data_IF_148937176057
#
_entry.id   IF_148937176057
#
_cell.length_a   1.000
_cell.length_b   1.000
_cell.length_c   1.000
_cell.angle_alpha   90.00
_cell.angle_beta   90.00
_cell.angle_gamma   90.00
#
_symmetry.space_group_name_H-M   'P 1'
#
loop_
_entity.id
_entity.type
_entity.pdbx_description
1 polymer ?
#
# COMPACT_ATOMS: atom_id res chain seq x y z
N UNK A 1 29.82 -102.28 -15.54
CA UNK A 1 31.52 -102.00 -15.61
C UNK A 1 30.14 -100.65 -14.90
N UNK A 2 30.96 -100.64 -13.27
CA UNK A 2 30.69 -99.85 -12.26
C UNK A 2 31.38 -98.42 -12.62
N UNK A 3 30.99 -97.00 -11.97
CA UNK A 3 31.38 -96.01 -12.04
C UNK A 3 30.65 -95.40 -11.03
N UNK A 4 31.03 -94.84 -10.13
CA UNK A 4 30.32 -94.03 -8.58
C UNK A 4 30.52 -92.49 -8.83
N UNK A 5 29.41 -91.87 -8.62
CA UNK A 5 29.57 -90.57 -8.73
C UNK A 5 29.06 -90.23 -7.39
N UNK A 6 30.19 -89.17 -6.80
CA UNK A 6 30.41 -89.04 -5.54
C UNK A 6 29.17 -87.32 -5.15
N UNK A 7 28.13 -87.23 -4.39
CA UNK A 7 27.57 -86.17 -4.55
C UNK A 7 28.53 -84.66 -3.71
N UNK A 8 28.51 -83.65 -4.38
CA UNK A 8 29.36 -82.76 -3.85
C UNK A 8 27.89 -81.79 -3.42
N UNK A 9 28.16 -81.40 -2.25
CA UNK A 9 27.22 -80.67 -1.44
C UNK A 9 27.53 -79.08 -1.73
N UNK A 10 26.88 -78.54 -2.33
CA UNK A 10 27.11 -77.08 -2.20
C UNK A 10 26.16 -76.22 -1.17
N UNK A 11 26.75 -75.55 -0.27
CA UNK A 11 25.98 -74.76 0.81
C UNK A 11 25.99 -73.82 -0.06
N UNK A 12 24.97 -72.71 -0.03
CA UNK A 12 24.52 -71.33 -0.52
C UNK A 12 24.34 -71.15 0.75
N UNK A 13 25.34 -69.96 1.19
CA UNK A 13 25.08 -68.76 2.22
C UNK A 13 24.74 -68.11 2.14
N UNK A 14 23.44 -67.57 2.03
CA UNK A 14 22.71 -66.26 2.45
C UNK A 14 22.87 -64.89 2.98
N UNK A 15 23.99 -64.41 2.68
CA UNK A 15 23.77 -62.77 2.94
C UNK A 15 22.76 -62.03 3.42
N UNK A 16 21.52 -61.88 4.12
CA UNK A 16 20.75 -60.82 4.14
C UNK A 16 21.51 -59.67 4.25
N UNK A 17 21.72 -58.70 3.41
CA UNK A 17 22.13 -57.36 3.68
C UNK A 17 20.54 -56.24 4.18
N UNK A 18 20.59 -56.19 5.03
CA UNK A 18 19.74 -55.05 5.65
C UNK A 18 20.47 -53.76 5.50
N UNK A 19 19.56 -53.48 4.20
CA UNK A 19 19.75 -51.92 3.82
C UNK A 19 18.86 -51.56 5.22
N UNK A 20 19.74 -50.55 5.69
CA UNK A 20 19.04 -49.52 6.87
C UNK A 20 18.85 -48.33 5.60
N UNK A 21 17.29 -47.71 5.50
CA UNK A 21 16.88 -46.56 4.96
C UNK A 21 16.71 -45.37 6.43
N UNK A 22 18.20 -45.05 6.60
CA UNK A 22 18.10 -43.96 7.23
C UNK A 22 17.57 -42.98 6.21
N UNK A 23 16.46 -42.92 7.58
CA UNK A 23 15.40 -41.41 6.87
C UNK A 23 16.21 -40.37 7.10
N UNK A 24 16.73 -39.53 6.03
CA UNK A 24 17.52 -38.32 6.39
C UNK A 24 15.94 -37.52 7.04
N UNK A 25 15.79 -37.47 8.08
CA UNK A 25 15.51 -35.69 8.24
C UNK A 25 16.33 -34.52 8.41
N UNK A 26 15.51 -34.08 6.88
CA UNK A 26 16.02 -32.63 6.45
C UNK A 26 14.99 -31.70 7.63
N UNK A 27 16.26 -31.51 8.42
CA UNK A 27 15.98 -30.52 9.23
C UNK A 27 16.08 -29.12 8.82
N UNK A 28 15.47 -28.98 8.04
CA UNK A 28 15.14 -27.33 8.00
C UNK A 28 15.21 -26.61 8.91
N UNK A 29 17.12 -25.83 8.66
CA UNK A 29 17.14 -25.12 9.75
C UNK A 29 16.51 -23.70 9.39
N UNK A 30 15.80 -23.41 9.79
CA UNK A 30 14.90 -21.96 9.64
C UNK A 30 16.06 -21.21 9.84
N UNK A 31 16.54 -20.37 9.20
CA UNK A 31 17.28 -19.22 9.21
C UNK A 31 16.42 -18.17 10.23
N UNK A 32 17.11 -17.87 11.19
CA UNK A 32 16.17 -16.94 12.22
C UNK A 32 15.89 -15.52 11.49
N UNK A 33 14.78 -14.84 10.91
CA UNK A 33 14.24 -13.96 10.72
C UNK A 33 15.16 -12.88 10.82
N UNK A 34 16.44 -12.27 10.11
CA UNK A 34 16.40 -11.04 10.65
C UNK A 34 16.17 -9.87 10.61
N UNK A 35 16.47 -8.69 11.67
CA UNK A 35 15.24 -7.50 11.52
C UNK A 35 15.92 -6.75 10.39
N UNK A 36 15.17 -6.64 9.63
CA UNK A 36 15.56 -5.81 8.67
C UNK A 36 16.08 -4.29 8.86
N UNK A 37 17.02 -3.68 8.39
CA UNK A 37 17.43 -2.11 8.49
C UNK A 37 16.35 -1.49 7.49
N UNK A 38 15.88 -0.20 8.71
CA UNK A 38 14.93 1.03 8.12
C UNK A 38 14.88 1.46 6.53
N UNK A 39 16.58 1.25 5.73
CA UNK A 39 16.82 1.18 4.04
C UNK A 39 16.08 0.18 4.01
N UNK A 40 16.42 -1.07 3.97
CA UNK A 40 15.80 -2.53 3.26
C UNK A 40 14.12 -2.22 3.17
N UNK A 41 13.58 -1.96 4.45
CA UNK A 41 11.66 -1.31 4.10
C UNK A 41 11.23 -0.54 3.39
N UNK A 42 12.14 0.77 3.55
CA UNK A 42 12.16 1.69 2.50
C UNK A 42 12.23 1.56 1.13
N UNK A 43 13.02 0.46 0.49
CA UNK A 43 13.06 0.17 -0.88
C UNK A 43 12.01 -0.36 -1.38
N UNK A 44 11.79 -1.21 -0.48
CA UNK A 44 10.52 -2.37 -0.68
C UNK A 44 9.08 -1.01 -1.28
N UNK A 45 9.29 -0.12 -0.45
CA UNK A 45 8.00 1.17 -0.60
C UNK A 45 8.25 1.79 -1.58
N UNK A 46 9.29 2.52 -1.92
CA UNK A 46 9.64 2.82 -3.02
C UNK A 46 9.65 2.04 -4.43
N UNK A 47 9.97 0.77 -4.23
CA UNK A 47 9.82 -0.17 -5.76
C UNK A 47 8.56 -0.22 -5.71
N UNK A 48 7.77 -0.14 -4.67
CA UNK A 48 6.05 -0.37 -5.20
C UNK A 48 5.85 1.11 -6.01
N UNK A 49 5.96 1.99 -5.29
CA UNK A 49 5.68 3.82 -5.76
C UNK A 49 5.97 3.18 -7.01
N UNK A 50 7.31 2.92 -6.98
CA UNK A 50 7.63 3.23 -8.84
C UNK A 50 6.79 2.33 -9.49
N UNK A 51 6.56 1.09 -9.34
CA UNK A 51 5.50 -0.38 -9.53
C UNK A 51 4.29 0.39 -10.16
N UNK A 52 3.71 1.68 -9.70
CA UNK A 52 2.51 2.24 -9.94
C UNK A 52 2.75 3.66 -10.67
N UNK A 53 3.69 4.23 -10.93
CA UNK A 53 4.45 5.34 -11.34
C UNK A 53 4.20 4.98 -13.47
N UNK A 54 3.53 6.09 -13.71
CA UNK A 54 3.37 6.15 -15.51
C UNK A 54 3.93 7.37 -15.67
N UNK A 55 4.89 7.29 -16.25
CA UNK A 55 5.33 8.63 -17.70
C UNK A 55 4.78 9.22 -18.84
N UNK A 56 4.52 10.43 -19.09
CA UNK A 56 3.98 10.77 -20.52
C UNK A 56 4.81 12.25 -20.58
N UNK A 57 4.58 12.42 -22.02
CA UNK A 57 4.71 13.66 -22.73
C UNK A 57 3.82 14.69 -22.65
N UNK A 58 3.73 16.12 -22.77
CA UNK A 58 2.99 16.94 -23.66
C UNK A 58 3.96 17.66 -24.29
N UNK A 59 3.15 18.34 -25.00
CA UNK A 59 3.51 19.57 -25.80
C UNK A 59 2.87 21.01 -25.73
N UNK A 60 3.79 21.61 -24.81
CA UNK A 60 3.00 23.03 -23.94
C UNK A 60 2.00 23.67 -24.99
N UNK A 61 2.92 24.65 -26.09
CA UNK A 61 2.13 25.09 -26.99
C UNK A 61 1.11 24.52 -27.71
N UNK A 62 1.05 23.43 -27.60
CA UNK A 62 -0.23 22.56 -27.93
C UNK A 62 -1.72 22.94 -27.34
N UNK A 63 -1.51 23.23 -26.23
CA UNK A 63 -2.71 24.02 -25.13
C UNK A 63 -3.12 22.49 -24.98
N UNK A 64 -4.46 22.19 -24.82
CA UNK A 64 -5.27 21.14 -23.87
C UNK A 64 -4.26 19.35 -24.52
N UNK A 65 -3.62 19.16 -23.50
CA UNK A 65 -3.50 18.05 -23.59
C UNK A 65 -3.96 16.97 -22.60
N UNK A 66 -4.55 15.40 -23.68
CA UNK A 66 -4.99 14.49 -22.57
C UNK A 66 -4.56 13.05 -23.20
N UNK A 67 -4.46 12.53 -21.65
CA UNK A 67 -3.71 11.27 -21.56
C UNK A 67 -4.96 10.42 -20.57
N UNK A 68 -4.66 8.95 -21.00
CA UNK A 68 -5.47 8.32 -20.62
C UNK A 68 -4.60 7.47 -19.81
N UNK A 69 -4.99 7.14 -18.20
CA UNK A 69 -4.24 6.24 -17.68
C UNK A 69 -4.37 4.81 -17.95
N UNK A 70 -3.56 3.63 -17.43
CA UNK A 70 -3.30 2.16 -17.39
C UNK A 70 -4.95 1.71 -16.50
N UNK A 71 -5.57 2.89 -15.86
CA UNK A 71 -7.00 2.19 -14.94
C UNK A 71 -8.03 2.94 -15.61
N UNK A 72 -7.45 3.51 -16.30
CA UNK A 72 -8.95 4.06 -17.59
C UNK A 72 -9.34 5.65 -16.76
N UNK A 73 -8.50 6.47 -16.07
CA UNK A 73 -8.37 8.18 -15.68
C UNK A 73 -7.59 8.54 -16.81
N UNK A 74 -8.68 9.73 -17.05
CA UNK A 74 -8.61 10.60 -17.95
C UNK A 74 -8.02 11.72 -17.32
N UNK A 75 -6.40 12.07 -17.47
CA UNK A 75 -6.36 13.20 -17.22
C UNK A 75 -5.88 14.26 -17.96
N UNK A 76 -6.12 15.61 -17.78
CA UNK A 76 -6.67 17.00 -18.92
C UNK A 76 -5.40 17.92 -18.52
N UNK A 77 -4.78 18.79 -19.30
CA UNK A 77 -3.92 19.01 -18.30
C UNK A 77 -3.39 20.46 -19.94
N UNK A 78 -3.87 21.92 -19.16
CA UNK A 78 -3.23 23.15 -20.30
C UNK A 78 -2.14 23.00 -20.17
N UNK A 79 -1.10 22.81 -21.47
CA UNK A 79 0.48 23.44 -21.49
C UNK A 79 0.57 24.81 -21.49
N UNK A 80 -0.12 25.69 -22.06
CA UNK A 80 -0.33 26.82 -22.03
C UNK A 80 -0.18 28.01 -20.66
N UNK A 81 -1.28 26.84 -19.55
CA UNK A 81 -0.72 26.91 -18.26
C UNK A 81 0.07 26.78 -17.83
N UNK A 82 1.12 26.26 -18.39
CA UNK A 82 2.86 25.42 -17.34
C UNK A 82 3.18 26.96 -17.35
N UNK A 83 4.69 26.99 -16.36
CA UNK A 83 5.58 27.90 -16.15
C UNK A 83 6.57 27.02 -15.36
N UNK A 84 7.62 28.00 -16.09
CA UNK A 84 8.99 27.28 -15.60
C UNK A 84 9.49 28.41 -14.72
N UNK A 85 9.55 28.66 -13.72
CA UNK A 85 10.23 29.79 -12.94
C UNK A 85 9.19 31.18 -13.15
N UNK A 86 8.00 31.22 -13.07
CA UNK A 86 7.19 31.98 -13.48
C UNK A 86 6.91 32.20 -14.88
N UNK A 87 7.58 32.04 -15.78
CA UNK A 87 7.35 31.96 -17.24
C UNK A 87 6.85 31.17 -18.15
N UNK A 88 6.32 31.70 -19.20
CA UNK A 88 5.50 30.41 -20.24
C UNK A 88 6.08 29.69 -20.61
N UNK A 89 5.89 28.03 -20.43
CA UNK A 89 6.98 27.43 -21.13
C UNK A 89 6.30 26.72 -22.73
N UNK A 90 7.53 26.31 -23.35
CA UNK A 90 7.25 25.83 -24.68
C UNK A 90 7.95 24.73 -24.80
N UNK A 91 7.44 23.53 -25.71
CA UNK A 91 8.38 22.61 -26.03
C UNK A 91 8.15 21.57 -25.59
N UNK A 92 8.79 20.22 -25.50
CA UNK A 92 8.34 19.27 -24.78
C UNK A 92 8.37 18.83 -22.87
N UNK A 93 7.38 18.75 -21.96
CA UNK A 93 7.16 18.61 -20.50
C UNK A 93 7.15 16.64 -20.60
N UNK A 94 8.18 16.56 -19.41
CA UNK A 94 7.55 15.55 -18.90
C UNK A 94 6.66 15.55 -17.70
N UNK A 95 6.23 14.40 -17.69
CA UNK A 95 4.53 14.09 -16.73
C UNK A 95 4.80 13.30 -15.91
N UNK A 96 4.71 13.28 -14.56
CA UNK A 96 4.92 11.78 -14.32
C UNK A 96 3.50 11.58 -13.30
N UNK A 97 2.98 10.66 -13.18
CA UNK A 97 1.67 10.34 -12.88
C UNK A 97 1.31 8.86 -12.17
N UNK A 98 1.01 9.08 -10.56
CA UNK A 98 1.02 7.92 -9.99
C UNK A 98 -0.59 7.82 -9.68
N UNK A 99 -1.30 6.49 -9.81
CA UNK A 99 -2.90 6.47 -9.56
C UNK A 99 -2.98 4.84 -8.03
N UNK A 100 -3.73 5.54 -7.47
CA UNK A 100 -3.57 4.16 -6.19
C UNK A 100 -5.38 4.12 -5.91
N UNK A 101 -5.80 2.98 -5.98
CA UNK A 101 -7.37 2.53 -5.73
C UNK A 101 -7.60 1.88 -4.56
N UNK A 102 -6.68 0.74 -4.31
CA UNK A 102 -7.14 -0.81 -3.27
C UNK A 102 -5.91 -0.30 -2.25
N UNK A 103 -6.83 -1.11 -1.47
CA UNK A 103 -6.02 -1.15 -0.01
C UNK A 103 -4.23 -1.87 -0.08
N UNK A 104 -4.57 -3.17 -1.24
CA UNK A 104 -2.59 -3.65 -1.70
C UNK A 104 -1.45 -2.69 -2.04
N UNK A 105 -2.04 -1.82 -2.80
CA UNK A 105 -1.37 -0.80 -3.32
C UNK A 105 -0.82 0.54 -1.93
N UNK A 106 -2.28 1.40 -1.64
CA UNK A 106 -2.38 1.63 -0.15
C UNK A 106 -0.94 1.02 0.71
N UNK A 107 -1.07 0.19 1.18
CA UNK A 107 -0.13 -0.53 1.79
C UNK A 107 1.31 -0.22 1.80
N UNK A 108 1.39 -0.87 0.58
CA UNK A 108 2.67 -1.08 0.03
C UNK A 108 3.66 0.44 -0.71
N UNK A 109 2.60 1.21 -0.84
CA UNK A 109 3.35 2.19 -1.09
C UNK A 109 3.11 3.40 0.41
N UNK A 110 2.74 2.65 1.53
CA UNK A 110 2.86 3.67 2.71
C UNK A 110 2.06 4.88 2.30
N UNK A 111 0.69 5.02 1.31
CA UNK A 111 -0.34 6.11 1.29
C UNK A 111 -2.20 5.45 1.47
N UNK A 112 -1.67 6.16 2.84
CA UNK A 112 -3.26 6.06 3.39
C UNK A 112 -3.97 6.66 3.32
N UNK A 113 -5.27 6.00 4.09
CA UNK A 113 -6.25 7.07 3.43
C UNK A 113 -7.07 7.59 4.74
N UNK A 114 -6.57 8.68 5.78
CA UNK A 114 -6.44 8.93 7.06
C UNK A 114 -6.44 10.99 6.83
N UNK A 115 -7.70 11.31 6.85
CA UNK A 115 -8.08 12.56 6.40
C UNK A 115 -8.04 13.55 8.13
N UNK A 116 -7.83 14.86 8.22
CA UNK A 116 -7.27 15.53 8.82
C UNK A 116 -9.12 16.33 9.68
N UNK A 117 -9.03 15.77 10.80
CA UNK A 117 -10.44 16.44 11.26
C UNK A 117 -9.75 17.86 11.41
N UNK A 118 -11.16 18.69 11.83
CA UNK A 118 -10.72 20.21 12.54
C UNK A 118 -9.89 20.37 13.48
N UNK A 119 -10.56 19.24 14.62
CA UNK A 119 -9.06 18.74 15.87
C UNK A 119 -8.15 18.89 15.65
N UNK A 120 -7.49 18.75 14.45
CA UNK A 120 -6.23 18.12 14.00
C UNK A 120 -5.84 16.60 14.76
N UNK A 121 -6.97 15.66 14.76
CA UNK A 121 -7.37 14.18 15.12
C UNK A 121 -7.77 14.18 13.33
N UNK A 122 -6.72 12.61 13.00
CA UNK A 122 -7.22 11.66 11.96
C UNK A 122 -8.27 10.79 11.88
N UNK A 123 -9.06 10.73 11.02
CA UNK A 123 -10.17 9.90 10.74
C UNK A 123 -9.87 8.90 9.26
N UNK A 124 -10.36 7.96 9.38
CA UNK A 124 -10.51 7.14 7.95
C UNK A 124 -11.22 7.77 7.04
N UNK A 125 -10.77 7.96 5.89
CA UNK A 125 -11.47 8.23 4.94
C UNK A 125 -12.18 6.88 3.77
N UNK A 126 -12.90 7.34 3.28
CA UNK A 126 -13.59 6.28 2.09
C UNK A 126 -12.58 6.61 0.95
N UNK A 127 -11.78 6.28 -0.05
CA UNK A 127 -11.05 6.72 -1.07
C UNK A 127 -12.03 6.41 -2.34
N UNK A 128 -11.90 7.56 -3.21
CA UNK A 128 -12.26 7.77 -4.69
C UNK A 128 -10.83 8.06 -5.67
N UNK A 129 -9.76 7.33 -5.04
CA UNK A 129 -8.39 7.14 -5.66
C UNK A 129 -7.55 8.48 -5.13
N UNK A 130 -6.37 7.70 -4.74
CA UNK A 130 -5.23 8.93 -4.73
C UNK A 130 -4.58 9.22 -6.11
N UNK A 131 -3.60 10.52 -6.11
CA UNK A 131 -3.03 10.54 -7.43
C UNK A 131 -2.25 11.48 -7.05
N UNK A 132 -0.74 11.74 -7.94
CA UNK A 132 0.18 12.27 -7.49
C UNK A 132 0.73 12.67 -9.11
N UNK A 133 0.91 13.96 -9.42
CA UNK A 133 1.02 15.04 -10.62
C UNK A 133 2.03 15.46 -10.80
N UNK A 134 3.48 15.72 -11.25
CA UNK A 134 4.25 16.19 -11.48
C UNK A 134 4.41 16.48 -12.72
N UNK A 135 4.86 17.84 -13.28
CA UNK A 135 5.84 18.21 -14.41
C UNK A 135 6.82 18.54 -14.52
N UNK A 136 7.72 18.50 -15.31
CA UNK A 136 9.36 18.71 -14.97
C UNK A 136 9.23 19.35 -17.16
N UNK A 137 10.42 20.07 -17.01
CA UNK A 137 11.08 20.69 -17.75
C UNK A 137 12.77 20.64 -17.96
N UNK A 138 13.83 20.05 -18.65
CA UNK A 138 14.73 19.61 -18.27
C UNK A 138 15.11 19.62 -16.71
N UNK A 139 14.64 18.65 -15.79
CA UNK A 139 15.16 18.83 -14.74
C UNK A 139 14.04 19.39 -13.67
N UNK A 140 14.10 20.64 -13.92
CA UNK A 140 12.73 21.99 -13.85
C UNK A 140 11.48 21.71 -13.31
N UNK A 141 10.62 21.33 -11.97
CA UNK A 141 9.62 21.43 -11.73
C UNK A 141 8.90 22.73 -12.05
N UNK A 142 7.63 22.25 -12.53
CA UNK A 142 6.74 23.49 -13.28
C UNK A 142 5.75 23.83 -12.17
N UNK A 143 5.03 24.60 -12.42
CA UNK A 143 3.35 25.22 -11.95
C UNK A 143 2.59 25.45 -12.79
N UNK A 144 1.55 25.47 -12.38
CA UNK A 144 0.59 25.69 -13.70
C UNK A 144 -0.51 26.62 -13.17
N UNK A 145 -0.97 27.86 -14.04
CA UNK A 145 -2.22 28.69 -13.85
C UNK A 145 -2.96 28.30 -14.50
N UNK A 146 -3.39 27.03 -14.96
CA UNK A 146 -4.74 26.17 -15.75
C UNK A 146 -5.04 25.12 -14.30
N UNK A 147 -6.23 24.91 -14.24
CA UNK A 147 -6.76 23.84 -13.56
C UNK A 147 -6.57 22.53 -14.12
N UNK A 148 -5.52 21.49 -14.03
CA UNK A 148 -6.16 20.29 -14.34
C UNK A 148 -6.83 19.28 -13.89
N UNK A 149 -7.71 18.47 -14.85
CA UNK A 149 -8.96 17.87 -14.88
C UNK A 149 -8.55 16.40 -14.80
N UNK A 150 -9.33 15.43 -13.75
CA UNK A 150 -9.13 14.04 -13.85
C UNK A 150 -10.45 13.77 -13.90
N UNK A 151 -10.65 12.66 -14.93
CA UNK A 151 -12.50 11.85 -14.76
C UNK A 151 -11.82 10.46 -14.79
N UNK A 152 -12.25 9.77 -13.20
CA UNK A 152 -12.17 8.80 -12.56
C UNK A 152 -13.54 7.93 -12.86
N UNK A 153 -13.22 6.55 -13.66
CA UNK A 153 -14.17 5.74 -13.68
C UNK A 153 -14.51 5.05 -12.41
N UNK A 154 -15.83 5.25 -12.28
CA UNK A 154 -16.41 4.99 -10.84
C UNK A 154 -16.32 3.62 -10.46
N UNK A 155 -15.96 2.85 -11.56
CA UNK A 155 -15.65 1.43 -11.12
C UNK A 155 -14.98 1.00 -10.55
N UNK A 156 -13.65 1.73 -10.18
CA UNK A 156 -12.69 1.53 -9.71
C UNK A 156 -12.72 1.30 -7.83
N UNK A 157 -13.92 2.27 -7.47
CA UNK A 157 -14.22 3.06 -6.17
C UNK A 157 -15.91 2.43 -5.80
N UNK A 158 -16.21 1.31 -6.90
CA UNK A 158 -17.55 0.79 -5.72
C UNK A 158 -18.31 2.26 -6.43
N UNK A 159 -18.18 3.33 -7.43
CA UNK A 159 -18.85 4.14 -7.67
C UNK A 159 -18.48 5.19 -7.99
N UNK A 160 -19.43 6.15 -8.58
CA UNK A 160 -18.76 7.85 -8.63
C UNK A 160 -19.91 8.26 -7.14
N UNK A 161 -19.10 9.53 -6.55
CA UNK A 161 -19.86 9.62 -4.78
C UNK A 161 -19.62 11.28 -5.37
N UNK A 162 -20.94 11.65 -5.25
CA UNK A 162 -21.12 12.96 -5.65
C UNK A 162 -20.47 13.87 -3.65
N UNK A 163 -20.49 13.16 -2.67
CA UNK A 163 -20.60 13.77 -1.31
C UNK A 163 -18.82 13.48 -1.36
N UNK A 164 -18.10 12.97 -2.28
CA UNK A 164 -16.74 13.04 -2.33
C UNK A 164 -16.18 14.65 -2.19
N UNK A 165 -15.12 14.88 -1.95
CA UNK A 165 -14.31 16.15 -2.07
C UNK A 165 -12.40 15.76 -2.22
N UNK A 166 -12.34 17.16 -2.48
CA UNK A 166 -10.84 16.87 -3.26
C UNK A 166 -9.70 17.06 -1.82
N UNK A 167 -8.86 16.36 -1.11
CA UNK A 167 -7.95 15.96 -0.43
C UNK A 167 -6.57 16.08 -1.08
N UNK A 168 -5.53 17.27 -0.19
CA UNK A 168 -4.36 17.73 -0.77
C UNK A 168 -3.20 16.66 0.33
N UNK A 169 -2.51 16.15 -0.64
CA UNK A 169 -1.10 15.35 0.49
C UNK A 169 -0.34 16.66 0.42
N UNK A 170 0.50 16.69 1.91
CA UNK A 170 1.54 17.68 2.36
C UNK A 170 2.38 16.79 2.29
N UNK A 171 2.81 16.38 0.94
CA UNK A 171 4.34 15.95 0.64
C UNK A 171 5.34 16.35 -0.83
N UNK A 172 6.72 16.87 -0.18
CA UNK A 172 7.14 17.26 -1.49
C UNK A 172 7.70 16.05 -2.60
N UNK A 173 7.64 14.77 -2.27
CA UNK A 173 7.89 13.98 -2.74
C UNK A 173 6.42 12.35 -3.34
N UNK A 174 7.13 11.89 -3.92
CA UNK A 174 5.99 10.69 -4.08
C UNK A 174 6.15 9.67 -3.34
N UNK A 175 7.62 9.17 -2.69
CA UNK A 175 8.24 8.63 -1.82
C UNK A 175 8.35 8.68 -0.29
N UNK A 176 8.04 10.37 0.19
CA UNK A 176 7.87 10.58 1.21
C UNK A 176 6.53 9.73 1.82
N UNK A 177 7.02 9.16 3.24
CA UNK A 177 5.70 9.46 4.01
C UNK A 177 4.36 9.57 4.51
N UNK A 178 3.59 9.50 4.19
CA UNK A 178 2.10 10.44 4.35
C UNK A 178 1.43 10.17 6.03
N UNK A 179 1.70 11.68 6.10
CA UNK A 179 0.87 12.07 7.47
C UNK A 179 -0.72 11.98 7.30
N UNK A 180 -1.02 12.02 6.58
CA UNK A 180 -2.67 12.43 6.51
C UNK A 180 -3.24 13.27 4.81
N UNK A 181 -3.96 13.26 5.26
CA UNK A 181 -4.97 13.49 3.75
C UNK A 181 -5.33 15.43 4.48
N UNK A 182 -5.44 16.70 3.85
CA UNK A 182 -5.75 17.74 4.64
C UNK A 182 -7.50 18.43 3.16
N UNK A 183 -8.59 18.36 4.13
CA UNK A 183 -9.59 18.47 2.61
C UNK A 183 -8.94 20.08 1.98
N UNK A 184 -9.41 20.07 0.51
CA UNK A 184 -8.89 21.17 0.14
C UNK A 184 -10.18 21.58 -0.41
N UNK A 185 -10.30 22.95 0.87
CA UNK A 185 -11.98 23.46 0.41
C UNK A 185 -11.58 24.55 -0.78
N UNK A 186 -10.29 25.10 -0.96
CA UNK A 186 -10.60 26.47 -2.27
C UNK A 186 -10.44 25.79 -3.52
N UNK A 187 -10.69 23.86 -3.65
CA UNK A 187 -11.10 23.32 -4.80
C UNK A 187 -12.58 24.17 -5.21
N UNK A 188 -12.55 24.49 -6.52
CA UNK A 188 -14.02 25.29 -7.00
C UNK A 188 -14.74 23.63 -7.49
N UNK A 189 -16.24 23.92 -7.76
CA UNK A 189 -16.81 22.65 -7.71
C UNK A 189 -17.28 21.89 -7.41
N UNK A 190 -16.28 21.00 -6.33
CA UNK A 190 -16.65 19.71 -5.57
C UNK A 190 -15.87 18.48 -6.54
N UNK A 191 -16.84 17.39 -5.98
CA UNK A 191 -16.67 16.05 -7.43
C UNK A 191 -18.00 16.15 -8.19
N UNK A 192 -17.79 16.24 -9.25
CA UNK A 192 -18.87 16.09 -10.58
C UNK A 192 -19.06 14.44 -10.86
N UNK A 193 -20.58 14.86 -11.53
CA UNK A 193 -20.81 12.87 -11.09
C UNK A 193 -21.64 12.93 -12.52
N UNK A 194 -20.94 12.04 -13.55
CA UNK A 194 -21.37 12.02 -14.59
C UNK A 194 -21.30 10.54 -15.61
N UNK A 195 -22.17 10.27 -16.28
CA UNK A 195 -21.75 9.15 -16.90
C UNK A 195 -21.08 7.74 -16.01
N UNK A 196 -21.09 7.56 -15.05
CA UNK A 196 -20.80 6.83 -13.91
C UNK A 196 -18.95 6.61 -13.89
N UNK A 197 -19.06 8.31 -14.15
CA UNK A 197 -16.95 8.89 -13.95
C UNK A 197 -17.28 10.32 -12.71
N UNK A 198 -16.47 9.94 -11.95
CA UNK A 198 -16.00 11.31 -11.37
C UNK A 198 -15.23 12.05 -12.02
N UNK A 199 -15.32 13.79 -11.76
CA UNK A 199 -14.67 14.44 -12.29
C UNK A 199 -14.39 15.55 -11.12
N UNK A 200 -13.20 15.45 -11.22
CA UNK A 200 -12.47 16.66 -9.84
C UNK A 200 -11.38 17.62 -10.79
N UNK A 201 -11.34 18.54 -10.07
CA UNK A 201 -10.68 20.04 -10.86
C UNK A 201 -9.48 20.05 -9.97
N UNK A 202 -8.11 19.80 -9.81
CA UNK A 202 -6.93 20.50 -9.21
C UNK A 202 -6.48 21.53 -9.63
N UNK A 203 -5.90 22.48 -8.55
CA UNK A 203 -5.34 23.74 -9.12
C UNK A 203 -3.90 23.94 -9.17
N UNK A 204 -3.41 23.02 -8.80
CA UNK A 204 -1.55 22.57 -8.99
C UNK A 204 -1.06 21.04 -8.63
N UNK A 205 0.32 20.75 -9.05
CA UNK A 205 0.72 19.62 -8.97
C UNK A 205 0.91 19.32 -7.35
N UNK A 206 1.16 18.28 -7.45
CA UNK A 206 1.40 17.34 -6.36
C UNK A 206 0.47 15.46 -5.90
N UNK A 207 0.60 15.58 -4.42
CA UNK A 207 -0.55 14.64 -4.01
C UNK A 207 -1.92 15.35 -4.06
N UNK A 208 -2.95 14.29 -4.46
CA UNK A 208 -4.22 14.47 -4.36
C UNK A 208 -5.21 13.43 -3.85
N UNK A 209 -6.41 13.25 -3.46
CA UNK A 209 -6.63 12.14 -3.07
C UNK A 209 -8.72 12.86 -3.28
N UNK A 210 -9.46 12.10 -3.68
CA UNK A 210 -10.71 12.09 -4.19
C UNK A 210 -11.37 11.10 -2.84
N UNK A 211 -12.20 12.18 -1.96
CA UNK A 211 -12.53 11.21 -0.36
C UNK A 211 -13.68 11.48 0.19
N UNK A 212 -14.00 10.81 1.07
CA UNK A 212 -15.00 11.27 2.47
C UNK A 212 -14.60 10.86 3.35
N UNK A 213 -15.16 11.62 4.69
CA UNK A 213 -14.87 10.93 6.03
C UNK A 213 -15.56 9.50 5.84
N UNK A 214 -15.05 8.31 6.32
CA UNK A 214 -16.30 7.33 7.02
C UNK A 214 -17.01 7.92 8.18
N UNK A 215 -18.17 7.95 8.52
CA UNK A 215 -19.01 8.15 9.11
C UNK A 215 -19.32 6.82 9.72
N UNK A 216 -19.20 7.39 11.06
CA UNK A 216 -19.74 6.02 12.61
C UNK A 216 -20.21 6.96 13.41
N UNK A 217 -21.01 6.57 14.11
CA UNK A 217 -21.75 6.97 15.45
C UNK A 217 -21.60 6.02 16.22
N UNK A 218 -20.63 4.77 16.75
CA UNK A 218 -20.34 4.12 17.71
C UNK A 218 -19.58 4.68 18.40
N UNK A 219 -18.96 4.70 19.80
CA UNK A 219 -18.40 5.00 20.69
C UNK A 219 -16.72 4.64 20.21
N UNK A 220 -15.91 5.36 20.31
CA UNK A 220 -14.74 5.26 19.66
C UNK A 220 -13.34 4.53 20.86
N UNK A 221 -12.26 4.16 20.26
CA UNK A 221 -11.05 3.89 21.04
C UNK A 221 -10.01 4.10 20.46
N UNK A 222 -8.75 4.54 20.70
CA UNK A 222 -7.42 3.74 20.18
C UNK A 222 -7.20 2.47 20.45
N UNK A 223 -6.70 1.89 19.33
CA UNK A 223 -5.73 0.85 19.25
C UNK A 223 -4.29 0.63 19.35
N UNK A 224 -3.37 -0.19 19.93
CA UNK A 224 -2.16 -0.41 20.09
C UNK A 224 -1.85 -1.68 19.52
N UNK A 225 -0.85 -2.12 19.10
CA UNK A 225 -0.28 -3.24 18.95
C UNK A 225 1.20 -3.18 19.16
N UNK A 226 1.67 -4.50 19.73
CA UNK A 226 3.06 -4.74 19.69
C UNK A 226 3.73 -5.72 18.67
N UNK A 227 5.00 -5.36 18.58
CA UNK A 227 5.65 -6.63 17.81
C UNK A 227 6.82 -6.84 17.98
N UNK A 228 7.46 -7.97 17.32
CA UNK A 228 8.81 -8.49 18.03
C UNK A 228 9.71 -7.99 18.10
N UNK A 229 10.60 -8.30 18.90
CA UNK A 229 11.64 -7.33 19.56
C UNK A 229 12.71 -6.79 18.09
N UNK A 230 13.24 -5.83 18.25
CA UNK A 230 14.13 -5.20 17.35
C UNK A 230 13.04 -4.77 16.01
N UNK A 231 11.97 -5.08 15.94
CA UNK A 231 11.06 -3.81 14.83
C UNK A 231 10.30 -2.63 15.32
N UNK A 232 10.27 -1.37 14.89
CA UNK A 232 9.54 -0.26 14.81
C UNK A 232 9.06 0.22 13.81
N UNK A 233 9.16 1.74 13.80
CA UNK A 233 8.61 2.65 12.64
C UNK A 233 9.69 2.71 12.00
N UNK A 234 10.50 2.29 11.75
CA UNK A 234 11.78 2.73 10.92
C UNK A 234 11.90 1.51 9.71
N UNK A 235 11.59 0.01 10.51
CA UNK A 235 11.68 -0.95 9.80
C UNK A 235 9.98 -1.69 9.61
N UNK A 236 9.49 -1.64 10.22
CA UNK A 236 7.86 -2.12 10.20
C UNK A 236 6.86 -1.24 10.07
N UNK A 237 5.66 -1.37 9.81
CA UNK A 237 4.57 -0.55 9.73
C UNK A 237 3.41 -1.76 10.09
N UNK A 238 2.14 -1.10 11.16
CA UNK A 238 1.22 -1.78 11.26
C UNK A 238 -0.53 -1.09 10.26
N UNK A 239 -0.68 -1.72 9.46
CA UNK A 239 -2.14 -1.05 9.24
C UNK A 239 -3.47 -1.63 9.90
N UNK A 240 -4.40 -1.24 9.38
CA UNK A 240 -5.87 -1.43 9.93
C UNK A 240 -6.64 -1.52 8.38
N UNK A 241 -7.08 -2.23 8.23
CA UNK A 241 -8.05 -2.54 6.60
C UNK A 241 -9.66 -2.67 7.51
N UNK A 242 -10.66 -2.23 7.50
CA UNK A 242 -11.88 -1.77 7.25
C UNK A 242 -12.94 -3.11 6.95
N UNK A 243 -13.22 -3.62 7.47
CA UNK A 243 -14.24 -4.61 6.43
C UNK A 243 -15.39 -4.31 5.99
N UNK A 244 -15.53 -4.08 4.48
CA UNK A 244 -16.62 -3.56 3.45
C UNK A 244 -16.19 -2.55 3.00
N UNK A 245 -14.37 -2.28 3.23
CA UNK A 245 -14.32 -1.03 2.41
C UNK A 245 -12.71 -1.29 2.00
N UNK A 246 -12.57 -1.84 0.94
CA UNK A 246 -11.74 -2.02 0.21
C UNK A 246 -11.01 -1.14 -0.55
N UNK A 247 -11.28 0.06 -0.70
CA UNK A 247 -10.78 0.72 -0.85
C UNK A 247 -10.39 2.25 0.04
N UNK A 248 -9.89 1.45 1.01
CA UNK A 248 -9.43 2.86 2.50
C UNK A 248 -8.68 2.11 3.20
N UNK A 249 -7.54 2.58 3.88
CA UNK A 249 -6.68 1.67 4.58
C UNK A 249 -6.27 2.45 5.74
N UNK A 250 -6.23 2.51 6.63
CA UNK A 250 -5.88 3.41 8.32
C UNK A 250 -4.16 2.68 8.59
N UNK A 251 -3.63 3.60 9.39
CA UNK A 251 -2.01 3.27 9.62
C UNK A 251 -2.19 3.66 11.45
N UNK A 252 -1.77 2.33 11.85
CA UNK A 252 -0.84 2.80 13.53
C UNK A 252 0.17 3.36 13.34
N UNK A 253 -0.28 5.25 12.69
CA UNK A 253 0.69 5.94 12.67
C UNK A 253 2.18 6.40 13.60
N UNK A 254 1.66 6.14 15.32
CA UNK A 254 2.89 6.47 16.38
C UNK A 254 3.34 5.03 16.28
N UNK A 255 4.29 5.37 17.06
CA UNK A 255 5.43 4.56 18.01
C UNK A 255 5.81 4.80 19.13
N UNK A 256 5.02 4.07 20.52
CA UNK A 256 6.00 4.22 21.93
C UNK A 256 6.70 3.66 22.12
N UNK A 257 8.46 4.15 22.30
CA UNK A 257 9.28 3.78 22.42
C UNK A 257 9.27 2.88 23.77
N UNK A 258 8.92 3.20 24.56
CA UNK A 258 9.16 2.92 26.04
C UNK A 258 8.19 1.79 26.01
N UNK A 259 7.25 1.50 25.56
CA UNK A 259 6.20 0.46 25.48
C UNK A 259 6.66 -0.54 24.40
N UNK A 260 7.50 -0.20 23.19
CA UNK A 260 7.80 -1.11 22.19
C UNK A 260 6.34 -1.15 21.44
N UNK A 261 5.31 -0.43 21.26
CA UNK A 261 3.96 -0.40 20.72
C UNK A 261 4.00 0.74 19.64
N UNK A 262 3.29 0.17 18.70
CA UNK A 262 2.54 0.89 17.75
C UNK A 262 0.84 1.82 18.10
N UNK A 263 0.65 2.73 18.24
CA UNK A 263 -0.59 3.06 18.39
C UNK A 263 -1.01 3.88 16.88
N UNK A 264 -2.15 3.82 17.13
CA UNK A 264 -3.75 4.77 16.38
C UNK A 264 -4.01 5.44 17.91
N UNK A 265 -3.46 6.51 17.99
CA UNK A 265 -3.05 7.34 19.16
C UNK A 265 -4.48 8.39 19.46
N UNK A 266 -4.97 8.86 18.15
CA UNK A 266 -6.26 9.69 17.75
C UNK A 266 -7.34 9.48 18.58
N UNK A 267 -7.90 7.84 18.76
CA UNK A 267 -8.78 7.38 19.42
C UNK A 267 -10.20 7.43 18.63
N UNK A 268 -9.99 7.15 16.85
CA UNK A 268 -10.99 7.49 15.78
C UNK A 268 -11.52 6.20 15.67
N UNK A 269 -10.98 4.82 15.96
CA UNK A 269 -11.49 3.35 15.79
C UNK A 269 -12.86 3.20 16.63
N UNK A 270 -14.09 2.87 15.73
CA UNK A 270 -14.95 3.00 16.56
C UNK A 270 -15.05 1.44 17.20
N UNK A 271 -15.66 1.00 18.58
CA UNK A 271 -16.15 0.02 19.20
C UNK A 271 -16.82 -0.58 18.82
N UNK A 272 -16.33 -2.17 18.08
CA UNK A 272 -17.42 -3.00 17.63
C UNK A 272 -17.30 -3.34 16.13
N UNK A 273 -16.32 -2.23 15.55
CA UNK A 273 -16.10 -2.39 14.01
C UNK A 273 -15.04 -4.46 13.83
N UNK A 274 -15.56 -4.81 12.39
CA UNK A 274 -14.59 -5.68 12.43
C UNK A 274 -13.96 -5.86 11.34
N UNK A 275 -12.45 -5.51 11.44
CA UNK A 275 -11.55 -5.33 10.55
C UNK A 275 -10.30 -6.26 10.87
N UNK A 276 -9.57 -6.04 10.06
CA UNK A 276 -7.95 -6.88 10.19
C UNK A 276 -6.58 -5.46 10.40
N UNK A 277 -6.05 -6.03 11.58
CA UNK A 277 -4.60 -5.73 11.86
C UNK A 277 -3.44 -6.59 10.67
N UNK A 278 -2.71 -5.54 9.97
CA UNK A 278 -1.89 -6.10 9.19
C UNK A 278 -0.80 -5.47 9.49
N UNK A 279 0.35 -6.14 10.16
CA UNK A 279 1.80 -6.10 10.06
C UNK A 279 2.52 -6.27 8.86
N UNK A 280 3.45 -5.18 8.85
CA UNK A 280 4.35 -5.82 7.71
C UNK A 280 5.88 -5.20 7.67
N UNK A 281 6.96 -5.50 7.31
CA UNK A 281 7.86 -5.57 7.31
C UNK A 281 8.90 -5.59 5.94
N UNK A 282 10.35 -5.71 6.14
CA UNK A 282 11.28 -6.43 4.92
C UNK A 282 11.32 -7.75 5.26
N UNK A 283 12.19 -8.80 4.48
CA UNK A 283 12.78 -9.97 4.63
C UNK A 283 13.52 -10.21 3.35
N UNK A 284 15.01 -10.23 3.42
CA UNK A 284 15.51 -10.63 2.14
C UNK A 284 15.07 -9.95 0.50
N UNK A 285 14.73 -8.96 0.56
CA UNK A 285 14.07 -8.03 -0.62
C UNK A 285 12.87 -8.59 -1.20
N UNK A 286 11.86 -9.15 0.35
CA UNK A 286 10.92 -9.43 -0.07
C UNK A 286 10.24 -8.87 1.29
N UNK A 287 8.48 -9.05 0.91
CA UNK A 287 7.55 -8.61 1.96
C UNK A 287 7.48 -9.53 3.13
N UNK A 288 7.56 -9.40 4.52
CA UNK A 288 7.13 -10.32 5.88
C UNK A 288 6.13 -9.78 5.84
N UNK A 289 4.67 -10.44 6.33
CA UNK A 289 3.32 -9.68 6.93
C UNK A 289 2.97 -10.79 7.35
N UNK A 290 1.99 -10.10 8.76
CA UNK A 290 0.69 -11.17 8.96
C UNK A 290 -0.49 -10.36 9.48
N UNK A 291 -2.07 -10.94 9.03
CA UNK A 291 -2.71 -10.43 9.47
C UNK A 291 -3.90 -11.53 10.06
N UNK A 292 -4.58 -9.85 11.02
CA UNK A 292 -4.78 -10.15 11.89
C UNK A 292 -6.62 -9.74 11.87
N UNK A 293 -7.70 -10.87 12.19
CA UNK A 293 -8.76 -10.61 11.89
C UNK A 293 -9.28 -10.32 13.16
N UNK A 294 -10.03 -9.19 13.49
CA UNK A 294 -10.93 -9.09 15.15
C UNK A 294 -12.08 -8.15 14.98
N UNK A 295 -12.66 -8.23 16.00
CA UNK A 295 -13.66 -7.25 16.10
C UNK A 295 -13.31 -6.27 17.20
N UNK A 296 -13.16 -4.53 17.11
CA UNK A 296 -12.26 -3.95 18.41
C UNK A 296 -13.37 -3.56 19.58
N UNK A 297 -12.70 -3.71 20.62
CA UNK A 297 -12.77 -3.71 22.00
C UNK A 297 -12.18 -2.14 22.50
N UNK A 298 -12.79 -1.93 23.61
CA UNK A 298 -11.91 -0.71 24.29
C UNK A 298 -10.63 -1.26 24.55
N UNK A 299 -9.60 -0.38 24.39
CA UNK A 299 -8.43 -0.06 24.80
C UNK A 299 -7.57 -1.53 24.45
N UNK A 300 -8.14 -2.23 23.29
CA UNK A 300 -7.25 -3.62 22.52
C UNK A 300 -5.57 -3.36 22.52
N UNK A 301 -4.94 -4.06 22.51
CA UNK A 301 -4.03 -4.75 22.45
C UNK A 301 -3.46 -5.43 21.47
N UNK A 302 -3.03 -5.20 20.10
CA UNK A 302 -2.57 -6.93 19.69
C UNK A 302 -1.27 -7.20 19.03
N UNK A 303 -1.01 -7.96 19.60
CA UNK A 303 0.15 -8.70 19.43
C UNK A 303 0.35 -9.32 18.59
N UNK A 304 1.80 -9.13 17.36
CA UNK A 304 2.47 -9.93 16.50
C UNK A 304 3.89 -10.28 16.90
N UNK A 305 4.00 -11.80 16.38
CA UNK A 305 4.85 -12.77 16.48
C UNK A 305 5.57 -13.23 15.20
N UNK A 306 6.96 -13.56 15.20
CA UNK A 306 7.37 -14.12 13.80
C UNK A 306 7.20 -15.09 13.05
N UNK A 307 6.33 -16.39 14.30
CA UNK A 307 5.59 -17.27 14.33
C UNK A 307 4.63 -17.11 13.28
N UNK A 308 3.38 -16.10 13.11
CA UNK A 308 2.52 -15.98 12.43
C UNK A 308 2.47 -15.10 11.38
N UNK A 309 3.60 -14.75 10.85
CA UNK A 309 4.34 -14.23 9.88
C UNK A 309 4.35 -15.03 8.37
N UNK A 310 4.09 -14.65 7.42
CA UNK A 310 4.89 -15.13 5.92
C UNK A 310 5.71 -14.42 5.21
N UNK A 311 6.22 -15.21 4.44
CA UNK A 311 7.35 -14.29 3.22
C UNK A 311 6.55 -14.39 2.10
N UNK A 312 6.76 -13.44 1.30
CA UNK A 312 5.99 -13.14 0.16
C UNK A 312 6.32 -12.02 -1.37
N UNK A 313 6.28 -12.57 -2.38
CA UNK A 313 5.98 -10.73 -3.03
C UNK A 313 5.16 -10.00 -2.88
N UNK A 314 5.65 -8.67 -3.80
CA UNK A 314 4.31 -7.67 -3.16
C UNK A 314 3.05 -7.78 -3.95
N UNK A 315 3.15 -8.45 -4.72
CA UNK A 315 2.22 -9.11 -5.65
C UNK A 315 0.87 -9.91 -4.73
N UNK A 316 1.64 -10.84 -3.93
CA UNK A 316 1.01 -11.69 -3.00
C UNK A 316 0.39 -11.01 -1.82
N UNK A 317 1.12 -10.35 -1.54
CA UNK A 317 0.82 -9.18 -0.18
C UNK A 317 -0.42 -8.53 -0.74
N UNK A 318 -0.21 -7.82 -1.74
CA UNK A 318 -1.63 -6.54 -2.32
C UNK A 318 -2.49 -7.69 -2.77
N UNK A 319 -2.52 -9.12 -3.31
CA UNK A 319 -3.99 -9.69 -3.41
C UNK A 319 -4.05 -10.18 -2.32
N UNK A 320 -3.50 -10.69 -0.95
CA UNK A 320 -3.86 -11.29 0.46
C UNK A 320 -4.94 -9.67 1.05
N UNK A 321 -4.15 -8.83 0.50
CA UNK A 321 -4.85 -7.70 1.41
C UNK A 321 -6.16 -7.22 0.20
N UNK A 322 -5.91 -7.39 -0.59
CA UNK A 322 -7.12 -7.02 -1.60
C UNK A 322 -8.81 -8.21 -1.43
N UNK A 323 -8.34 -9.35 -0.71
CA UNK A 323 -9.30 -10.09 -0.30
C UNK A 323 -9.47 -10.08 0.55
N UNK A 324 -9.21 -9.53 1.82
CA UNK A 324 -10.06 -9.35 2.67
C UNK A 324 -11.40 -8.48 2.55
N UNK A 325 -12.38 -9.29 3.15
CA UNK A 325 -14.22 -8.37 3.39
C UNK A 325 -13.83 -7.36 3.03
#
# INVERSE_FOLDING_TARGET
MKTNFRNIGLVFLATIALSSCSKEESTSTTIPASVPSAQAFTNLQNAAILGVTTNFTLIAENGLATNISPKGVVIKINGNGLRKNGNPVTGVVDIKYIEVFDGGKMLTTDKTTLGKLPNGAMAMLISGGEFFIEAKQGGVLLTTVSPITLEIPGALTGGANAAMTTWAGQLPTPEANMLGWVENTAAPGGVQVAGGRSTVTLLGFGWTNVDRFYNDTRPRTLLLATVPSGYNQGNSSIYLHYDGLGNSLAKFDTYLPATQQFSEHYGQIPIGLVCHAIFVTEESGQWRYAIKAFTVQSGDVYNFTLAETVVGTQAQLEAAINALP
#
